data_IF_676306919810
#
_entry.id   IF_676306919810
#
_cell.length_a   1.000
_cell.length_b   1.000
_cell.length_c   1.000
_cell.angle_alpha   90.00
_cell.angle_beta   90.00
_cell.angle_gamma   90.00
#
_symmetry.space_group_name_H-M   'P 1'
#
loop_
_entity.id
_entity.type
_entity.pdbx_description
1 polymer ?
#
# COMPACT_ATOMS: atom_id res chain seq x y z
N UNK A 1 3.57 -9.35 28.24
CA UNK A 1 4.72 -8.23 27.95
C UNK A 1 4.35 -7.45 26.95
N UNK A 2 3.74 -6.09 27.56
CA UNK A 2 3.23 -4.98 27.51
C UNK A 2 3.94 -4.05 26.03
N UNK A 3 3.66 -4.48 24.81
CA UNK A 3 4.08 -3.99 23.82
C UNK A 3 3.19 -2.33 23.74
N UNK A 4 4.22 -1.36 24.24
CA UNK A 4 3.86 -0.10 24.19
C UNK A 4 3.71 0.55 22.79
N UNK A 5 2.96 0.76 22.24
CA UNK A 5 2.03 1.39 21.09
C UNK A 5 2.65 3.34 21.06
N UNK A 6 3.64 3.86 20.50
CA UNK A 6 3.52 4.99 20.50
C UNK A 6 2.43 5.70 19.11
N UNK A 7 1.26 6.63 19.82
CA UNK A 7 0.19 6.74 18.65
C UNK A 7 0.56 8.38 18.43
N UNK A 8 0.27 8.96 17.19
CA UNK A 8 0.58 9.99 16.71
C UNK A 8 -1.04 10.33 16.41
N UNK A 9 -1.76 11.48 17.09
CA UNK A 9 -3.22 11.94 16.86
C UNK A 9 -2.85 13.07 16.28
N UNK A 10 -3.44 13.29 15.00
CA UNK A 10 -3.45 14.57 14.38
C UNK A 10 -4.79 14.62 13.76
N UNK A 11 -5.02 16.29 13.55
CA UNK A 11 -6.12 16.12 12.94
C UNK A 11 -6.80 15.81 11.46
N UNK A 12 -7.82 14.79 11.23
CA UNK A 12 -8.12 14.37 10.32
C UNK A 12 -7.90 15.17 8.95
N UNK A 13 -7.16 14.78 7.60
CA UNK A 13 -6.97 15.84 6.87
C UNK A 13 -8.36 16.03 5.94
N UNK A 14 -8.53 17.16 6.50
CA UNK A 14 -9.72 18.01 5.83
C UNK A 14 -9.52 18.32 4.31
N UNK A 15 -9.70 17.46 3.41
CA UNK A 15 -10.16 17.23 1.98
C UNK A 15 -11.11 18.01 1.41
N UNK A 16 -11.46 18.42 0.58
CA UNK A 16 -13.18 18.40 0.20
C UNK A 16 -14.10 17.41 0.11
N UNK A 17 -14.75 16.67 0.93
CA UNK A 17 -15.09 15.20 1.09
C UNK A 17 -14.90 14.49 1.79
N UNK A 18 -14.33 15.03 2.77
CA UNK A 18 -14.13 14.57 4.96
C UNK A 18 -15.24 13.90 5.01
N UNK A 19 -15.56 12.69 4.57
CA UNK A 19 -16.40 12.06 4.86
C UNK A 19 -16.43 12.21 6.56
N UNK A 20 -17.15 11.73 7.22
CA UNK A 20 -17.59 11.78 8.78
C UNK A 20 -17.53 10.36 9.12
N UNK A 21 -16.71 9.64 8.46
CA UNK A 21 -16.81 7.86 9.02
C UNK A 21 -15.93 7.78 10.10
N UNK A 22 -16.10 6.70 10.88
CA UNK A 22 -15.05 5.72 11.83
C UNK A 22 -14.76 4.82 11.15
N UNK A 23 -12.76 4.86 10.85
CA UNK A 23 -12.65 3.48 10.35
C UNK A 23 -11.53 3.37 10.43
N UNK A 24 -11.24 1.87 10.53
CA UNK A 24 -10.24 1.76 10.76
C UNK A 24 -9.03 0.40 9.65
N UNK A 25 -8.57 0.94 9.49
CA UNK A 25 -6.85 0.49 8.33
C UNK A 25 -5.79 0.48 8.96
N UNK A 26 -5.12 -0.69 8.41
CA UNK A 26 -3.90 -1.25 8.24
C UNK A 26 -3.70 -1.75 7.09
N UNK A 27 -2.21 -2.03 6.62
CA UNK A 27 -1.07 -2.74 5.87
C UNK A 27 -0.25 -3.38 6.25
N UNK A 28 0.18 -4.71 5.48
CA UNK A 28 1.35 -5.18 6.05
C UNK A 28 1.63 -5.66 4.73
N UNK A 29 1.67 -5.11 3.93
CA UNK A 29 1.91 -5.64 2.06
C UNK A 29 3.43 -4.77 2.34
N UNK A 30 3.97 -4.73 3.11
CA UNK A 30 5.79 -4.38 3.02
C UNK A 30 6.46 -5.14 3.99
N UNK A 31 7.53 -4.69 3.87
CA UNK A 31 8.36 -4.35 5.66
C UNK A 31 8.07 -3.71 6.82
N UNK A 32 6.93 -2.75 6.21
CA UNK A 32 6.31 -2.03 7.38
C UNK A 32 5.03 -2.66 7.87
N UNK A 33 4.71 -2.35 8.64
CA UNK A 33 2.90 -2.46 9.26
C UNK A 33 3.05 -1.18 9.30
N UNK A 34 1.60 -0.81 9.22
CA UNK A 34 0.99 0.84 8.84
C UNK A 34 -0.69 0.44 9.38
N UNK A 35 -1.02 1.01 10.24
CA UNK A 35 -2.28 1.01 11.34
C UNK A 35 -2.88 2.37 11.26
N UNK A 36 -3.92 2.69 11.09
CA UNK A 36 -4.92 4.36 11.63
C UNK A 36 -6.26 4.00 11.76
N UNK A 37 -6.69 4.75 12.48
CA UNK A 37 -7.91 4.76 13.37
C UNK A 37 -8.66 6.09 12.90
N UNK A 38 -9.69 6.54 12.26
CA UNK A 38 -10.14 7.98 12.18
C UNK A 38 -11.83 7.54 13.04
N UNK A 39 -12.05 8.28 13.53
CA UNK A 39 -13.42 9.58 14.49
C UNK A 39 -14.56 9.92 13.44
N UNK A 40 -13.79 10.56 12.32
CA UNK A 40 -14.41 11.42 11.71
C UNK A 40 -13.58 13.22 12.05
N UNK A 41 -12.75 12.92 13.13
CA UNK A 41 -12.40 14.59 12.88
C UNK A 41 -10.84 14.41 13.44
N UNK A 42 -10.62 13.30 14.06
CA UNK A 42 -9.13 12.77 14.64
C UNK A 42 -8.90 11.73 13.57
N UNK A 43 -7.24 11.68 13.55
CA UNK A 43 -6.35 10.62 12.94
C UNK A 43 -5.31 9.79 13.99
N UNK A 44 -5.96 8.59 14.62
CA UNK A 44 -4.59 7.58 15.45
C UNK A 44 -4.00 7.09 13.96
N UNK A 45 -2.35 7.21 13.95
CA UNK A 45 -1.49 5.90 13.43
C UNK A 45 -0.56 5.52 14.01
N UNK A 46 0.13 4.72 13.27
CA UNK A 46 1.12 3.89 14.02
C UNK A 46 2.13 3.34 12.91
N UNK A 47 3.18 3.33 12.95
CA UNK A 47 4.20 2.44 11.80
C UNK A 47 5.14 1.83 12.33
N UNK A 48 5.36 0.35 12.51
CA UNK A 48 6.21 -0.36 12.93
C UNK A 48 7.18 -1.43 12.11
N UNK A 49 8.02 -2.13 12.63
CA UNK A 49 8.56 -2.79 11.33
C UNK A 49 7.28 -3.98 11.39
N UNK A 50 7.05 -4.50 10.18
CA UNK A 50 5.98 -5.90 9.73
C UNK A 50 6.82 -7.02 9.43
N UNK A 51 6.47 -7.52 8.48
CA UNK A 51 7.00 -9.05 7.90
C UNK A 51 6.89 -10.08 9.26
N UNK A 52 7.46 -10.93 9.12
CA UNK A 52 6.88 -12.05 10.04
C UNK A 52 6.98 -11.57 11.70
N UNK A 53 6.96 -10.25 11.98
CA UNK A 53 6.18 -9.46 13.09
C UNK A 53 4.82 -9.49 13.05
N UNK A 54 4.21 -9.26 11.68
CA UNK A 54 2.76 -8.62 11.46
C UNK A 54 1.50 -9.51 12.66
N UNK A 55 1.95 -11.13 12.04
CA UNK A 55 0.99 -11.76 12.39
C UNK A 55 0.54 -12.18 13.96
N UNK A 56 2.44 -11.76 14.90
CA UNK A 56 1.78 -11.58 15.79
C UNK A 56 1.67 -9.86 16.79
N UNK A 57 1.66 -9.08 16.50
CA UNK A 57 1.50 -7.16 16.88
C UNK A 57 0.19 -6.91 16.07
N UNK A 58 -0.20 -7.32 14.72
CA UNK A 58 -0.99 -6.58 14.13
C UNK A 58 -2.30 -6.21 14.93
N UNK A 59 -2.88 -7.66 15.44
CA UNK A 59 -4.00 -7.42 16.61
C UNK A 59 -3.83 -6.30 17.88
N UNK A 60 -2.57 -6.97 18.63
CA UNK A 60 -3.15 -6.25 19.47
C UNK A 60 -2.62 -4.48 19.66
N UNK A 61 -2.06 -4.21 18.58
CA UNK A 61 -1.42 -3.00 18.01
C UNK A 61 -2.99 -2.06 17.64
N UNK A 62 -3.94 -3.19 16.88
CA UNK A 62 -5.58 -2.51 16.54
C UNK A 62 -6.20 -1.98 17.36
N UNK A 63 -6.30 -3.37 18.39
CA UNK A 63 -6.98 -2.90 19.89
C UNK A 63 -6.48 -2.25 20.49
N UNK A 64 -4.83 -1.60 20.91
CA UNK A 64 -4.68 -0.70 21.55
C UNK A 64 -4.89 0.70 21.13
N UNK A 65 -4.93 1.09 19.26
CA UNK A 65 -5.11 1.92 18.81
C UNK A 65 -6.95 2.38 18.94
N UNK A 66 -8.02 1.38 19.10
CA UNK A 66 -8.95 1.35 19.29
C UNK A 66 -9.35 2.01 20.92
N UNK A 67 -8.69 1.36 21.60
CA UNK A 67 -8.78 1.88 23.01
C UNK A 67 -8.02 3.65 22.80
N UNK A 68 -7.39 3.39 22.61
CA UNK A 68 -6.80 5.13 22.61
C UNK A 68 -7.52 6.10 21.78
N UNK A 69 -8.48 5.29 20.95
CA UNK A 69 -9.55 6.34 19.62
C UNK A 69 -10.61 6.18 21.11
N UNK A 70 -11.18 5.71 21.63
CA UNK A 70 -12.24 5.41 22.49
C UNK A 70 -13.41 4.84 21.88
N UNK A 71 -12.93 4.11 20.99
CA UNK A 71 -13.78 3.20 19.72
C UNK A 71 -13.80 1.67 20.01
N UNK A 72 -15.02 1.28 19.47
CA UNK A 72 -15.21 -0.44 19.48
C UNK A 72 -15.24 -0.66 18.13
N UNK A 73 -15.06 -2.10 17.87
CA UNK A 73 -14.65 -2.37 17.04
C UNK A 73 -16.83 -2.41 15.62
N UNK A 74 -17.10 -2.98 16.88
CA UNK A 74 -19.01 -2.42 16.11
C UNK A 74 -19.25 -1.35 15.98
N UNK A 75 -18.45 -0.12 16.35
CA UNK A 75 -19.23 1.16 15.80
C UNK A 75 -17.89 1.64 14.63
N UNK A 76 -17.36 1.29 13.88
CA UNK A 76 -17.11 1.31 12.76
C UNK A 76 -17.87 1.47 11.83
N UNK A 77 -17.88 2.25 10.24
CA UNK A 77 -18.42 2.29 9.66
C UNK A 77 -17.87 0.99 8.26
N UNK A 78 -16.64 0.63 8.50
CA UNK A 78 -15.65 0.14 7.84
C UNK A 78 -14.01 -0.66 8.26
N UNK A 79 -13.64 -1.43 7.84
CA UNK A 79 -12.30 -1.84 8.26
C UNK A 79 -11.70 -1.89 6.73
N UNK A 80 -10.58 -1.19 6.38
CA UNK A 80 -10.08 -1.09 5.36
C UNK A 80 -8.41 -2.07 5.57
N UNK A 81 -8.26 -2.45 4.44
CA UNK A 81 -6.99 -3.48 4.31
C UNK A 81 -6.16 -3.38 3.13
N UNK A 82 -4.67 -3.69 3.28
CA UNK A 82 -3.73 -3.43 2.17
C UNK A 82 -4.16 -4.72 1.41
N UNK A 83 -4.71 -4.78 0.52
CA UNK A 83 -5.18 -5.80 -0.43
C UNK A 83 -3.73 -6.72 -1.38
N UNK A 84 -3.17 -5.43 -1.55
CA UNK A 84 -2.20 -5.97 -2.65
C UNK A 84 -1.88 -4.93 -3.81
N UNK A 85 -0.88 -4.88 -4.55
CA UNK A 85 0.23 -6.17 -4.79
C UNK A 85 1.04 -6.12 -3.31
N UNK A 86 2.07 -7.03 -2.91
CA UNK A 86 2.85 -6.83 -2.23
C UNK A 86 3.50 -8.57 -1.58
N UNK A 87 3.82 -8.20 0.02
CA UNK A 87 4.36 -9.55 0.65
C UNK A 87 3.28 -10.51 1.02
N UNK A 88 3.29 -11.63 0.04
CA UNK A 88 2.51 -13.16 0.48
C UNK A 88 1.99 -13.13 1.75
N UNK A 89 2.93 -13.07 2.99
CA UNK A 89 2.72 -13.68 4.03
C UNK A 89 1.99 -12.63 4.65
N UNK A 90 2.08 -11.34 4.42
CA UNK A 90 1.69 -9.72 5.10
C UNK A 90 0.07 -9.88 4.16
N UNK A 91 0.44 -10.07 3.03
CA UNK A 91 -1.64 -9.88 2.61
C UNK A 91 -2.62 -10.84 2.76
N UNK A 92 -1.89 -11.91 3.19
CA UNK A 92 -3.00 -12.99 3.85
C UNK A 92 -2.98 -12.56 5.26
N UNK A 93 -1.94 -12.23 5.62
CA UNK A 93 -2.22 -11.44 7.19
C UNK A 93 -3.18 -10.38 7.40
N UNK A 94 -3.07 -9.73 6.72
CA UNK A 94 -4.05 -8.35 6.36
C UNK A 94 -5.44 -8.97 6.32
N UNK A 95 -5.73 -9.65 5.02
CA UNK A 95 -6.60 -10.42 4.66
C UNK A 95 -7.94 -11.61 5.66
N UNK A 96 -6.91 -11.92 6.40
CA UNK A 96 -7.27 -13.10 7.54
C UNK A 96 -7.58 -12.20 8.81
N UNK A 97 -7.00 -10.90 8.99
CA UNK A 97 -7.61 -10.13 10.24
C UNK A 97 -8.80 -9.33 10.06
N UNK A 98 -8.39 -8.85 8.68
CA UNK A 98 -9.74 -7.77 7.96
C UNK A 98 -11.00 -8.52 7.98
N UNK A 99 -10.94 -9.63 7.59
CA UNK A 99 -12.56 -10.42 7.62
C UNK A 99 -12.89 -11.10 8.85
N UNK A 100 -11.75 -11.45 10.02
CA UNK A 100 -12.12 -11.89 11.27
C UNK A 100 -12.76 -10.70 12.10
N UNK A 101 -12.08 -9.53 12.03
CA UNK A 101 -12.94 -8.42 12.82
C UNK A 101 -13.96 -8.01 12.17
N UNK A 102 -14.03 -7.75 10.42
CA UNK A 102 -15.34 -7.28 10.45
C UNK A 102 -16.61 -8.12 11.03
N UNK A 103 -16.51 -9.70 10.47
CA UNK A 103 -17.11 -10.82 11.18
C UNK A 103 -17.72 -10.58 12.05
N UNK A 104 -16.85 -10.57 12.73
CA UNK A 104 -16.73 -10.24 14.51
C UNK A 104 -17.94 -9.13 15.42
N UNK A 105 -17.64 -7.62 14.26
CA UNK A 105 -17.71 -6.64 14.52
C UNK A 105 -19.27 -6.76 13.63
N UNK A 106 -19.39 -7.49 12.84
CA UNK A 106 -20.65 -6.87 12.03
C UNK A 106 -20.44 -6.10 11.15
N UNK A 107 -19.45 -5.65 9.86
CA UNK A 107 -19.35 -4.33 9.63
C UNK A 107 -18.19 -4.82 8.58
N UNK A 108 -18.43 -3.75 7.19
CA UNK A 108 -17.77 -4.48 6.00
C UNK A 108 -16.40 -4.45 5.67
N UNK A 109 -15.68 -5.08 5.29
CA UNK A 109 -14.59 -4.67 4.55
C UNK A 109 -14.34 -3.56 3.66
N UNK A 110 -13.07 -3.36 3.35
CA UNK A 110 -12.74 -1.79 2.63
C UNK A 110 -11.44 -2.17 1.85
N UNK A 111 -11.34 -3.15 0.87
CA UNK A 111 -9.94 -3.48 0.14
C UNK A 111 -9.92 -2.27 -0.38
N UNK A 112 -8.29 -2.04 -0.13
CA UNK A 112 -7.21 -0.92 -0.74
C UNK A 112 -6.05 -1.32 -1.48
N UNK A 113 -6.05 -1.00 -3.12
CA UNK A 113 -5.04 -1.47 -3.39
C UNK A 113 -3.84 -0.59 -3.43
N UNK A 114 -2.90 -1.46 -2.87
CA UNK A 114 -1.10 -0.92 -1.96
C UNK A 114 -0.88 0.35 -3.06
N UNK A 115 -1.09 -0.31 -3.93
CA UNK A 115 -0.25 1.26 -4.98
C UNK A 115 -0.58 1.94 -5.16
N UNK A 116 -2.29 1.96 -4.84
CA UNK A 116 -3.03 3.10 -4.75
C UNK A 116 -2.76 4.08 -3.32
N UNK A 117 -2.87 3.13 -2.40
CA UNK A 117 -2.26 3.83 -1.10
C UNK A 117 -0.70 4.73 -0.88
N UNK A 118 -0.12 3.90 -2.23
CA UNK A 118 1.08 4.59 -2.06
C UNK A 118 1.54 5.71 -3.03
N UNK A 119 0.16 5.85 -4.06
CA UNK A 119 0.23 7.21 -4.67
C UNK A 119 -0.45 7.94 -3.95
N UNK A 120 -0.96 7.53 -3.19
CA UNK A 120 -1.97 8.75 -2.19
C UNK A 120 -1.10 9.25 -1.11
N UNK A 121 -0.16 8.69 -0.47
CA UNK A 121 0.77 8.76 0.34
C UNK A 121 1.80 9.70 -0.52
N UNK A 122 2.38 9.65 -1.49
CA UNK A 122 3.24 10.37 -2.44
C UNK A 122 2.48 11.73 -2.67
N UNK A 123 1.18 11.77 -2.90
CA UNK A 123 0.24 12.75 -3.39
C UNK A 123 0.56 13.67 -2.11
N UNK A 124 0.11 13.15 -0.62
CA UNK A 124 -0.10 13.42 0.40
C UNK A 124 1.50 14.59 0.98
N UNK A 125 2.41 13.67 0.45
CA UNK A 125 3.98 13.78 1.13
C UNK A 125 4.26 15.34 0.24
N UNK A 126 3.75 15.00 -0.90
CA UNK A 126 4.65 16.49 -2.58
C UNK A 126 3.50 17.82 -1.83
N UNK A 127 2.05 17.75 -1.34
CA UNK A 127 1.83 18.30 -1.27
C UNK A 127 1.99 19.27 0.29
N UNK A 128 2.65 18.41 1.26
CA UNK A 128 2.95 19.07 2.22
C UNK A 128 4.23 19.42 2.48
N UNK A 129 5.50 18.83 1.61
CA UNK A 129 7.34 19.63 1.04
C UNK A 129 7.29 20.32 -0.33
N UNK A 130 6.21 20.94 -1.29
CA UNK A 130 6.20 21.48 -1.97
C UNK A 130 4.77 22.65 -2.50
N UNK A 131 4.14 23.09 -1.29
CA UNK A 131 2.84 23.87 -1.17
C UNK A 131 2.64 24.58 -1.85
N UNK A 132 3.59 25.31 -2.99
CA UNK A 132 3.44 26.26 -4.15
C UNK A 132 3.67 25.52 -5.48
N UNK A 133 3.82 24.43 -5.08
CA UNK A 133 4.09 23.62 -6.35
C UNK A 133 2.61 22.80 -6.64
N UNK A 134 2.24 22.66 -8.27
CA UNK A 134 1.27 21.85 -8.75
C UNK A 134 1.68 20.51 -8.40
N UNK A 135 0.47 19.67 -8.20
CA UNK A 135 0.71 18.20 -8.33
C UNK A 135 1.23 17.76 -9.90
N UNK A 136 2.25 16.98 -9.87
CA UNK A 136 2.55 16.14 -11.37
C UNK A 136 1.63 15.67 -11.89
N UNK A 137 1.53 15.65 -13.10
CA UNK A 137 0.60 14.97 -14.11
C UNK A 137 0.07 13.67 -13.85
N UNK A 138 1.46 12.97 -13.85
CA UNK A 138 1.43 11.27 -14.12
C UNK A 138 2.50 10.84 -12.60
N UNK A 139 2.46 9.64 -12.09
CA UNK A 139 2.87 9.23 -10.99
C UNK A 139 3.48 8.16 -11.58
N UNK A 140 4.27 7.24 -10.87
CA UNK A 140 4.51 5.87 -11.17
C UNK A 140 5.10 5.23 -9.80
N UNK A 141 4.04 4.58 -9.10
CA UNK A 141 4.26 3.91 -7.54
C UNK A 141 4.63 2.63 -8.16
N UNK A 142 6.14 2.66 -7.32
CA UNK A 142 6.80 1.23 -7.90
C UNK A 142 7.13 0.34 -6.52
N UNK A 143 6.83 -0.94 -6.06
CA UNK A 143 7.20 -2.06 -4.56
C UNK A 143 7.95 -2.90 -5.54
N UNK A 144 9.29 -3.18 -4.26
CA UNK A 144 9.77 -4.40 -4.87
C UNK A 144 8.69 -5.86 -4.54
N UNK A 145 8.91 -6.35 -5.69
CA UNK A 145 7.75 -7.61 -5.68
C UNK A 145 8.60 -8.98 -5.56
N UNK A 146 10.31 -8.87 -4.75
CA UNK A 146 10.76 -10.20 -4.48
C UNK A 146 11.55 -10.68 -6.02
N UNK A 147 12.57 -11.47 -6.09
CA UNK A 147 12.60 -12.30 -7.42
C UNK A 147 13.04 -11.31 -8.26
N UNK A 148 13.80 -10.06 -8.28
CA UNK A 148 14.42 -9.52 -9.00
C UNK A 148 13.12 -9.09 -10.12
N UNK A 149 12.19 -8.53 -9.21
CA UNK A 149 11.23 -7.91 -10.38
C UNK A 149 10.12 -6.79 -9.19
N UNK A 150 9.41 -5.92 -9.83
CA UNK A 150 9.13 -4.63 -9.54
C UNK A 150 7.90 -5.06 -9.86
N UNK A 151 6.82 -4.63 -8.75
CA UNK A 151 5.40 -3.86 -9.10
C UNK A 151 5.44 -2.84 -9.53
N UNK A 152 4.79 -2.50 -10.85
CA UNK A 152 4.77 -1.09 -11.08
C UNK A 152 2.73 -0.76 -11.50
N UNK A 153 2.45 0.50 -11.22
CA UNK A 153 0.99 0.76 -11.22
C UNK A 153 1.55 2.31 -12.09
N UNK A 154 0.70 2.77 -12.98
CA UNK A 154 1.38 3.91 -13.37
C UNK A 154 -0.13 4.88 -13.08
N UNK A 155 -0.06 6.47 -12.59
CA UNK A 155 -1.65 6.95 -12.25
C UNK A 155 -1.36 8.20 -12.80
N UNK A 156 -2.47 8.47 -13.12
CA UNK A 156 -2.63 10.48 -13.55
C UNK A 156 -3.66 10.62 -12.70
N UNK A 157 -3.31 12.59 -12.82
CA UNK A 157 -3.82 13.24 -11.77
C UNK A 157 -5.38 13.59 -12.39
N UNK A 158 -6.66 13.13 -11.75
CA UNK A 158 -7.78 13.50 -11.63
C UNK A 158 -8.21 14.30 -11.09
N UNK A 159 -8.90 15.41 -10.99
CA UNK A 159 -9.74 16.75 -9.58
C UNK A 159 -9.08 16.28 -8.57
N UNK A 160 -7.50 16.50 -8.26
CA UNK A 160 -6.68 16.27 -7.34
C UNK A 160 -6.10 15.41 -6.60
N UNK A 161 -6.42 14.13 -7.46
CA UNK A 161 -6.39 12.52 -7.00
C UNK A 161 -5.77 11.86 -8.06
N UNK A 162 -5.09 10.88 -7.35
CA UNK A 162 -4.62 10.10 -8.65
C UNK A 162 -5.01 9.01 -9.41
N UNK A 163 -5.28 8.85 -10.61
CA UNK A 163 -6.32 7.95 -10.81
C UNK A 163 -5.43 6.23 -11.13
N UNK A 164 -5.55 5.45 -11.20
CA UNK A 164 -5.14 4.19 -12.25
C UNK A 164 -5.12 4.46 -13.61
N UNK A 165 -3.97 4.01 -14.66
CA UNK A 165 -4.09 4.71 -15.85
C UNK A 165 -4.69 2.79 -16.17
N UNK A 166 -3.91 2.14 -15.84
CA UNK A 166 -4.06 0.58 -16.04
C UNK A 166 -3.98 -0.60 -15.06
N UNK A 167 -4.18 -1.82 -14.72
CA UNK A 167 -4.02 -2.35 -13.92
C UNK A 167 -2.51 -2.61 -13.81
N UNK A 168 -1.51 -2.99 -12.25
CA UNK A 168 -0.69 -3.37 -11.90
C UNK A 168 0.35 -4.24 -12.78
N UNK A 169 1.56 -3.89 -12.99
CA UNK A 169 2.23 -5.15 -13.75
C UNK A 169 3.43 -5.71 -12.75
N UNK A 170 4.59 -6.66 -13.55
CA UNK A 170 5.53 -6.91 -12.89
C UNK A 170 6.78 -6.70 -13.84
N UNK A 171 7.23 -6.04 -13.78
CA UNK A 171 9.20 -5.58 -14.69
C UNK A 171 10.07 -5.98 -13.85
N UNK A 172 11.09 -6.24 -14.82
CA UNK A 172 12.06 -6.34 -14.05
C UNK A 172 13.17 -4.93 -13.82
N UNK A 173 14.06 -4.52 -13.04
CA UNK A 173 14.45 -3.41 -12.91
C UNK A 173 14.85 -2.58 -14.18
N UNK A 174 15.33 -3.40 -15.30
CA UNK A 174 15.72 -2.75 -16.19
C UNK A 174 14.53 -2.29 -17.38
N UNK A 175 13.71 -3.03 -17.06
CA UNK A 175 12.36 -3.10 -17.67
C UNK A 175 11.67 -1.29 -17.03
N UNK A 176 11.90 -0.92 -16.37
CA UNK A 176 11.51 0.50 -15.96
C UNK A 176 11.61 1.61 -17.29
N UNK A 177 12.94 1.57 -17.52
CA UNK A 177 13.24 2.58 -18.42
C UNK A 177 12.12 2.81 -19.69
N UNK A 178 11.48 1.63 -20.06
CA UNK A 178 10.62 1.40 -21.24
C UNK A 178 9.26 2.06 -20.50
N UNK A 179 9.29 1.63 -19.14
CA UNK A 179 7.31 1.36 -18.66
C UNK A 179 7.48 3.40 -18.27
N UNK A 180 8.76 4.23 -17.85
CA UNK A 180 8.59 5.38 -17.73
C UNK A 180 8.63 6.02 -19.25
N UNK A 181 9.40 5.60 -19.85
CA UNK A 181 8.90 6.21 -21.78
C UNK A 181 7.20 6.21 -21.93
N UNK A 182 7.21 5.42 -21.98
CA UNK A 182 5.53 5.20 -22.24
C UNK A 182 4.75 5.78 -21.68
N UNK A 183 5.20 6.40 -20.34
CA UNK A 183 3.88 7.10 -19.15
C UNK A 183 4.37 8.09 -19.00
N UNK A 184 5.24 8.63 -19.67
CA UNK A 184 5.69 10.38 -19.17
C UNK A 184 5.31 10.36 -17.83
N UNK A 185 6.36 9.58 -16.87
CA UNK A 185 5.70 9.86 -15.41
C UNK A 185 6.96 11.08 -14.95
N UNK A 186 6.96 11.63 -14.09
CA UNK A 186 7.28 12.90 -13.19
C UNK A 186 7.09 12.67 -11.96
N UNK A 187 6.19 12.05 -11.36
CA UNK A 187 6.49 11.52 -10.18
C UNK A 187 6.97 9.93 -9.63
N UNK A 188 8.50 9.88 -9.28
CA UNK A 188 8.12 8.13 -8.78
C UNK A 188 8.54 8.25 -7.59
N UNK A 189 7.50 6.98 -7.11
CA UNK A 189 7.65 6.75 -5.53
C UNK A 189 7.38 5.18 -5.42
N UNK A 190 7.90 5.31 -4.18
CA UNK A 190 8.34 3.63 -3.74
C UNK A 190 9.93 3.11 -2.94
N UNK A 191 9.75 1.67 -3.03
CA UNK A 191 11.15 1.67 -1.84
C UNK A 191 12.11 0.71 -2.96
N UNK A 192 11.57 0.99 -4.34
CA UNK A 192 12.57 0.36 -5.60
C UNK A 192 13.84 1.29 -5.63
N UNK A 193 14.16 1.91 -5.24
CA UNK A 193 15.24 3.04 -5.19
C UNK A 193 16.41 3.18 -4.38
N UNK A 194 15.75 2.47 -3.27
CA UNK A 194 16.84 1.77 -1.60
C UNK A 194 17.21 0.25 -2.46
N UNK A 195 16.11 -0.16 -2.39
CA UNK A 195 16.34 -1.67 -2.61
C UNK A 195 17.14 -2.46 -4.13
N UNK A 196 16.45 -1.11 -5.28
CA UNK A 196 17.24 -1.46 -6.41
C UNK A 196 18.42 -0.29 -6.92
N UNK A 197 18.89 -0.11 -5.96
CA UNK A 197 19.98 1.56 -6.39
C UNK A 197 20.69 1.11 -7.52
N UNK A 198 21.48 0.04 -7.34
CA UNK A 198 22.44 0.34 -8.54
C UNK A 198 22.22 -0.58 -9.82
N UNK A 199 20.74 -1.20 -9.93
CA UNK A 199 20.37 -1.78 -11.00
C UNK A 199 19.11 -1.50 -11.69
N UNK A 200 18.75 0.62 -10.89
CA UNK A 200 18.04 0.89 -12.16
C UNK A 200 18.54 1.45 -12.94
N UNK A 201 17.79 1.98 -14.40
CA UNK A 201 18.24 2.49 -14.98
C UNK A 201 18.09 3.98 -15.14
N UNK A 202 18.62 5.05 -16.12
CA UNK A 202 18.67 5.96 -15.42
C UNK A 202 17.66 6.95 -15.35
N UNK A 203 16.87 8.03 -14.33
CA UNK A 203 15.40 8.22 -14.15
C UNK A 203 15.48 9.39 -15.51
N UNK A 204 14.31 9.17 -15.88
CA UNK A 204 13.86 10.65 -16.98
C UNK A 204 13.88 11.62 -16.31
N UNK A 205 14.57 12.35 -17.17
CA UNK A 205 14.52 13.74 -17.40
C UNK A 205 13.43 14.61 -16.61
N UNK A 206 14.14 15.41 -15.92
CA UNK A 206 12.50 16.82 -14.95
C UNK A 206 11.80 15.32 -14.17
N UNK A 207 11.90 14.37 -13.54
CA UNK A 207 11.51 13.89 -12.83
C UNK A 207 11.32 13.92 -11.27
N UNK A 208 10.87 13.71 -10.55
CA UNK A 208 11.13 13.89 -9.03
C UNK A 208 11.09 12.53 -8.56
N UNK A 209 11.82 11.99 -7.77
CA UNK A 209 11.89 11.00 -6.80
C UNK A 209 11.21 11.19 -5.48
N UNK A 210 10.17 10.96 -5.09
CA UNK A 210 9.35 10.93 -3.65
C UNK A 210 9.71 9.25 -2.94
N UNK A 211 10.42 9.19 -2.34
CA UNK A 211 10.26 8.07 -1.59
C UNK A 211 9.29 7.45 -0.30
N UNK A 212 8.17 6.85 -0.67
CA UNK A 212 7.17 6.70 0.35
C UNK A 212 7.11 5.23 0.04
N UNK A 213 6.26 4.62 1.05
CA UNK A 213 5.53 3.20 1.53
C UNK A 213 3.53 3.20 1.52
N UNK A 214 3.28 2.66 1.58
CA UNK A 214 1.56 2.53 1.52
C UNK A 214 1.52 2.51 3.00
N UNK A 215 0.65 3.48 3.25
CA UNK A 215 0.08 3.89 4.91
C UNK A 215 -1.39 3.55 5.01
N UNK A 216 -1.64 3.16 6.09
CA UNK A 216 -2.88 3.01 6.38
C UNK A 216 -3.76 4.18 6.74
N UNK A 217 -3.14 5.39 6.83
CA UNK A 217 -3.20 6.55 6.53
C UNK A 217 -3.78 6.95 5.53
N UNK A 218 -2.71 6.64 4.62
CA UNK A 218 -3.47 7.03 2.87
C UNK A 218 -4.52 6.21 2.75
N UNK A 219 -4.70 5.16 3.51
CA UNK A 219 -6.03 4.17 2.82
C UNK A 219 -7.48 4.96 3.31
N UNK A 220 -6.92 5.74 4.87
CA UNK A 220 -8.16 6.30 5.06
C UNK A 220 -8.40 7.18 4.18
N UNK A 221 -7.55 8.12 3.87
CA UNK A 221 -7.87 9.65 2.69
C UNK A 221 -8.48 8.75 1.27
N UNK A 222 -8.23 7.62 0.99
CA UNK A 222 -8.97 7.04 -0.35
C UNK A 222 -10.25 6.71 0.08
N UNK A 223 -10.27 6.18 1.40
CA UNK A 223 -11.77 5.61 1.84
C UNK A 223 -13.05 6.14 1.38
N UNK A 224 -13.45 7.43 1.60
CA UNK A 224 -14.48 8.23 1.02
C UNK A 224 -14.98 7.83 -0.01
N UNK A 225 -13.96 8.70 -1.07
CA UNK A 225 -14.25 7.61 -2.44
C UNK A 225 -14.34 6.51 -2.77
N UNK A 226 -13.90 5.36 -2.05
CA UNK A 226 -14.12 4.06 -2.26
C UNK A 226 -15.29 3.73 -1.78
N UNK A 227 -15.61 3.95 -0.73
CA UNK A 227 -17.13 4.21 -0.30
C UNK A 227 -18.19 4.38 -1.03
N UNK A 228 -17.97 6.08 -1.53
CA UNK A 228 -18.61 6.35 -2.37
C UNK A 228 -18.80 5.56 -3.69
N UNK A 229 -18.00 4.98 -4.43
CA UNK A 229 -18.18 4.11 -5.49
C UNK A 229 -18.42 2.72 -5.34
N UNK A 230 -18.93 2.03 -4.21
CA UNK A 230 -19.52 0.77 -3.83
C UNK A 230 -18.38 0.07 -3.28
N UNK A 231 -17.01 0.66 -3.59
CA UNK A 231 -16.11 -0.40 -3.00
C UNK A 231 -16.25 -1.28 -1.90
N UNK A 232 -17.05 -0.93 -0.71
CA UNK A 232 -17.21 -1.66 0.59
C UNK A 232 -17.65 -3.43 0.47
N UNK A 233 -17.12 -4.43 0.94
CA UNK A 233 -17.61 -5.31 0.84
C UNK A 233 -18.17 -6.54 1.98
N UNK A 234 -18.75 -7.60 2.01
CA UNK A 234 -19.04 -8.61 3.30
C UNK A 234 -17.53 -9.32 3.45
N UNK A 235 -17.55 -8.89 4.44
CA UNK A 235 -16.64 -9.92 5.11
C UNK A 235 -15.48 -10.95 4.53
N UNK A 236 -16.56 -11.61 4.22
CA UNK A 236 -15.84 -13.26 2.96
C UNK A 236 -15.18 -13.36 2.13
N UNK A 237 -15.60 -11.59 1.41
CA UNK A 237 -14.77 -10.99 0.29
C UNK A 237 -13.74 -10.47 0.55
N UNK A 238 -12.90 -10.40 1.64
CA UNK A 238 -11.43 -9.95 2.28
C UNK A 238 -10.64 -10.74 1.24
N UNK A 239 -10.59 -10.74 0.23
CA UNK A 239 -9.51 -11.11 -0.70
C UNK A 239 -8.44 -10.72 -0.92
N UNK A 240 -6.98 -11.06 -1.17
CA UNK A 240 -6.07 -10.86 -1.38
C UNK A 240 -5.66 -10.59 -3.36
N UNK A 241 -5.25 -9.42 -3.56
CA UNK A 241 -4.92 -9.13 -5.05
C UNK A 241 -3.47 -9.62 -5.18
N UNK A 242 -3.35 -10.87 -6.00
CA UNK A 242 -2.54 -11.78 -6.69
C UNK A 242 -1.57 -10.96 -7.87
N UNK A 243 -0.96 -10.63 -8.39
CA UNK A 243 -0.61 -10.21 -9.83
C UNK A 243 0.94 -10.97 -10.62
N UNK A 244 1.29 -11.90 -9.52
CA UNK A 244 2.36 -12.76 -10.15
C UNK A 244 1.56 -14.32 -9.79
N UNK A 245 1.19 -14.63 -11.13
CA UNK A 245 0.43 -15.77 -11.29
C UNK A 245 0.69 -16.97 -11.26
N UNK A 246 2.64 -17.19 -11.05
CA UNK A 246 3.26 -17.87 -10.53
C UNK A 246 4.27 -17.82 -9.26
N UNK A 247 4.20 -18.54 -8.26
CA UNK A 247 4.95 -17.87 -6.91
C UNK A 247 6.06 -18.61 -7.00
N UNK A 248 5.80 -19.65 -7.37
CA UNK A 248 7.04 -20.95 -7.51
C UNK A 248 7.29 -21.66 -8.58
N UNK A 249 9.15 -21.77 -8.73
CA UNK A 249 9.63 -22.16 -9.86
C UNK A 249 8.99 -23.91 -9.77
N UNK A 250 8.85 -24.73 -10.62
CA UNK A 250 9.06 -26.20 -10.59
C UNK A 250 10.49 -26.50 -10.27
N UNK A 251 10.23 -27.46 -9.83
CA UNK A 251 11.71 -28.52 -9.92
C UNK A 251 12.59 -28.58 -11.03
N UNK A 252 11.82 -28.71 -12.12
CA UNK A 252 12.46 -28.86 -13.49
C UNK A 252 12.51 -27.31 -13.71
N UNK A 253 12.14 -26.24 -13.46
CA UNK A 253 12.77 -24.80 -13.87
C UNK A 253 14.23 -24.45 -13.19
N UNK A 254 13.57 -24.39 -11.73
CA UNK A 254 15.38 -24.43 -11.12
C UNK A 254 15.84 -25.45 -11.30
N UNK A 255 15.96 -26.47 -11.94
CA UNK A 255 17.37 -27.02 -12.73
C UNK A 255 17.73 -26.67 -13.88
N UNK A 256 16.82 -26.15 -14.59
CA UNK A 256 17.04 -26.07 -16.19
C UNK A 256 17.79 -24.16 -15.36
N UNK A 257 17.56 -23.20 -14.48
CA UNK A 257 18.44 -22.16 -14.31
C UNK A 257 19.53 -22.41 -14.05
N UNK A 258 19.64 -23.75 -13.19
CA UNK A 258 20.99 -23.55 -12.57
C UNK A 258 22.18 -24.11 -13.85
N UNK A 259 21.11 -25.12 -14.50
CA UNK A 259 22.54 -25.49 -15.96
C UNK A 259 22.78 -24.29 -16.53
N UNK A 260 21.96 -23.39 -16.87
CA UNK A 260 21.96 -22.25 -17.67
C UNK A 260 23.49 -21.22 -16.85
N UNK A 261 22.88 -21.23 -16.01
CA UNK A 261 23.79 -20.20 -14.95
C UNK A 261 25.12 -21.27 -15.16
N UNK A 262 25.00 -22.31 -14.68
CA UNK A 262 27.00 -23.52 -15.16
C UNK A 262 27.74 -23.28 -16.32
N UNK A 263 26.28 -22.95 -17.25
CA UNK A 263 26.97 -22.61 -18.99
C UNK A 263 27.32 -21.52 -19.08
N UNK A 264 26.92 -20.43 -18.48
CA UNK A 264 27.43 -19.30 -18.64
C UNK A 264 28.51 -18.73 -17.76
N UNK A 265 29.31 -19.38 -16.89
CA UNK A 265 30.65 -19.50 -16.07
C UNK A 265 31.38 -20.09 -16.42
N UNK A 266 31.70 -20.93 -18.16
CA UNK A 266 32.34 -21.73 -18.41
C UNK A 266 32.86 -20.77 -19.94
#
# INVERSE_FOLDING_TARGET
>A
MHIAVTFSADTAPTGAGAATGRWLAFDTSTERMSIAVCDGERLWQHESAGAALSSTKLIPALMQMLDAAGLRLSQLDAIAFGRGPGSFTGLRTACAVAQGLALGAGVPVLPVDTLAALAEEARFEWLKTHPQTALPPQLSAMLDARMNEIYVQHFHLNSNAYQPLAACTLVPPQGLAQAWRSNACRLLTGNVFEVYADRLPALPSGSTVLPALPTAAAMLRLAPALIAAGAARPPEQALPLYVRDKVAQTTDERAQVQRAALAAAK
#
